data_IF_187175121681
#
_entry.id   IF_187175121681
#
_cell.length_a   1.000
_cell.length_b   1.000
_cell.length_c   1.000
_cell.angle_alpha   90.00
_cell.angle_beta   90.00
_cell.angle_gamma   90.00
#
_symmetry.space_group_name_H-M   'P 1'
#
loop_
_entity.id
_entity.type
_entity.pdbx_description
1 polymer ?
#
# COMPACT_ATOMS: atom_id res chain seq x y z
N UNK A 1 -8.43 -24.71 1.05
CA UNK A 1 -7.70 -23.71 2.20
C UNK A 1 -8.95 -22.72 2.37
N UNK A 2 -9.30 -22.47 3.80
CA UNK A 2 -10.21 -21.26 4.16
C UNK A 2 -9.50 -20.02 3.86
N UNK A 3 -10.25 -19.01 3.57
CA UNK A 3 -9.80 -17.96 3.00
C UNK A 3 -9.74 -17.18 4.58
N UNK A 4 -8.36 -17.14 4.68
CA UNK A 4 -8.36 -16.05 5.55
C UNK A 4 -9.15 -15.05 6.46
N UNK A 5 -9.40 -14.71 7.31
CA UNK A 5 -10.03 -13.37 7.51
C UNK A 5 -9.85 -11.82 6.54
N UNK A 6 -10.23 -11.35 6.05
CA UNK A 6 -10.00 -10.23 5.45
C UNK A 6 -9.28 -8.81 6.22
N UNK A 7 -7.37 -8.90 6.15
CA UNK A 7 -6.75 -8.32 7.23
C UNK A 7 -6.98 -6.67 7.25
N UNK A 8 -6.77 -6.16 8.34
CA UNK A 8 -7.07 -5.31 8.21
C UNK A 8 -5.48 -3.92 7.83
N UNK A 9 -5.83 -3.14 6.70
CA UNK A 9 -4.62 -2.46 6.55
C UNK A 9 -4.43 -1.23 6.99
N UNK A 10 -3.49 -0.06 7.57
CA UNK A 10 -3.57 0.63 7.94
C UNK A 10 -2.77 1.64 6.67
N UNK A 11 -3.37 2.73 6.38
CA UNK A 11 -2.80 3.64 5.88
C UNK A 11 -2.62 4.88 5.98
N UNK A 12 -1.98 6.09 5.35
CA UNK A 12 -1.44 7.46 6.04
C UNK A 12 -1.55 8.20 4.16
N UNK A 13 -1.98 9.42 4.54
CA UNK A 13 -2.58 10.34 3.26
C UNK A 13 -1.81 11.78 3.56
N UNK A 14 -1.42 12.30 2.32
CA UNK A 14 -0.80 13.93 2.41
C UNK A 14 -1.19 13.98 1.34
N UNK A 15 -1.79 15.32 1.31
CA UNK A 15 -2.06 16.51 0.48
C UNK A 15 -3.17 16.27 0.38
N UNK A 16 -3.95 17.49 -0.81
CA UNK A 16 -5.23 17.29 -0.78
C UNK A 16 -6.08 15.90 -1.40
N UNK A 17 -7.03 15.74 -1.13
CA UNK A 17 -7.61 14.58 -1.66
C UNK A 17 -8.31 14.99 -3.32
N UNK A 18 -8.54 16.12 -3.04
CA UNK A 18 -8.89 16.52 -4.54
C UNK A 18 -7.72 16.62 -5.95
N UNK A 19 -6.23 16.48 -5.29
CA UNK A 19 -4.88 16.17 -6.22
C UNK A 19 -4.94 14.62 -6.81
N UNK A 20 -4.59 14.63 -8.21
CA UNK A 20 -4.30 13.36 -8.46
C UNK A 20 -3.36 12.44 -7.24
N UNK A 21 -4.10 11.13 -7.41
CA UNK A 21 -3.32 10.37 -6.10
C UNK A 21 -2.36 9.54 -6.42
N UNK A 22 -1.84 9.13 -5.98
CA UNK A 22 -0.35 8.57 -5.60
C UNK A 22 -0.32 7.40 -4.40
N UNK A 23 -0.18 5.92 -4.46
CA UNK A 23 0.14 4.98 -3.98
C UNK A 23 1.56 4.46 -4.28
N UNK A 24 1.82 4.51 -2.92
CA UNK A 24 3.27 4.23 -2.63
C UNK A 24 3.41 3.10 -1.95
N UNK A 25 3.77 1.65 -2.81
CA UNK A 25 4.00 0.74 -1.97
C UNK A 25 5.25 0.18 -1.71
N UNK A 26 5.69 -0.04 -0.26
CA UNK A 26 6.90 -0.45 0.15
C UNK A 26 7.14 -1.93 -0.18
N UNK A 27 8.90 -1.95 -0.23
CA UNK A 27 9.14 -3.34 0.02
C UNK A 27 8.98 -4.45 0.94
N UNK A 28 9.79 -5.73 0.89
CA UNK A 28 9.21 -6.72 1.72
C UNK A 28 9.83 -6.13 3.29
N UNK A 29 9.19 -6.30 4.16
CA UNK A 29 9.53 -6.43 5.88
C UNK A 29 9.76 -4.99 6.30
N UNK A 30 9.52 -3.78 5.34
CA UNK A 30 9.54 -2.44 5.92
C UNK A 30 8.31 -2.19 5.71
N UNK A 31 7.78 -1.23 7.02
CA UNK A 31 6.69 -0.21 7.31
C UNK A 31 6.35 0.87 6.65
N UNK A 32 5.50 1.56 6.28
CA UNK A 32 5.11 2.57 5.64
C UNK A 32 6.16 3.86 5.99
N UNK A 33 6.52 3.57 6.73
CA UNK A 33 7.46 4.54 7.60
C UNK A 33 8.59 5.15 7.03
N UNK A 34 9.29 3.73 5.98
CA UNK A 34 10.25 4.15 5.23
C UNK A 34 10.17 4.93 4.34
N UNK A 35 9.10 4.87 3.73
CA UNK A 35 9.02 6.46 2.74
C UNK A 35 9.36 8.01 4.05
N UNK A 36 9.93 8.32 4.12
CA UNK A 36 10.20 9.30 5.22
C UNK A 36 9.18 10.35 4.77
N UNK A 37 8.72 10.74 5.98
CA UNK A 37 7.50 11.91 5.88
C UNK A 37 7.70 13.23 5.41
N UNK A 38 8.98 13.78 4.86
CA UNK A 38 9.34 14.67 4.67
C UNK A 38 9.48 14.41 2.66
N UNK A 39 9.72 13.49 2.40
CA UNK A 39 9.28 12.96 1.03
C UNK A 39 8.31 12.93 0.92
N UNK A 40 7.08 12.08 1.28
CA UNK A 40 5.73 12.95 1.08
C UNK A 40 4.93 13.83 0.94
N UNK A 41 5.51 14.42 1.94
CA UNK A 41 4.67 15.90 2.19
C UNK A 41 5.63 16.68 0.95
N UNK A 42 7.20 16.67 0.24
CA UNK A 42 7.47 17.31 -0.79
C UNK A 42 6.72 17.04 -2.37
N UNK A 43 6.20 15.66 -1.96
CA UNK A 43 5.66 15.00 -3.31
C UNK A 43 3.61 15.94 -3.44
N UNK A 44 3.37 15.60 -2.17
CA UNK A 44 2.14 16.36 -1.83
C UNK A 44 2.10 17.96 -1.98
N UNK A 45 3.17 18.29 -1.63
CA UNK A 45 3.24 20.00 -1.99
C UNK A 45 4.09 20.30 -3.19
N UNK A 46 3.81 19.74 -4.22
CA UNK A 46 3.83 19.63 -5.59
C UNK A 46 2.53 19.09 -6.52
N UNK A 47 1.89 18.83 -5.57
CA UNK A 47 0.31 18.87 -6.06
C UNK A 47 -0.38 17.45 -6.27
N UNK A 48 0.34 16.49 -5.21
CA UNK A 48 -0.48 15.01 -5.30
C UNK A 48 -1.31 15.05 -3.98
N UNK A 49 -1.76 13.43 -4.60
CA UNK A 49 -2.81 13.44 -3.30
C UNK A 49 -2.09 11.85 -2.60
N UNK A 50 -0.71 12.08 -2.23
CA UNK A 50 -0.39 10.45 -1.51
C UNK A 50 -0.63 9.73 -0.64
N UNK A 51 -0.46 8.71 -0.87
CA UNK A 51 -0.81 7.66 0.06
C UNK A 51 -0.11 6.35 0.28
N UNK A 52 0.35 6.01 1.38
CA UNK A 52 1.38 5.03 1.85
C UNK A 52 0.77 4.06 2.57
N UNK A 53 0.83 2.95 2.51
CA UNK A 53 0.60 2.08 4.31
C UNK A 53 1.35 0.87 4.23
N UNK A 54 1.22 0.15 5.72
CA UNK A 54 1.84 -0.87 5.75
C UNK A 54 1.05 -2.37 4.73
N UNK A 55 1.84 -2.93 4.42
CA UNK A 55 1.74 -4.06 4.00
C UNK A 55 1.43 -4.93 5.45
N UNK A 56 0.75 -6.10 4.87
CA UNK A 56 0.68 -7.25 5.99
C UNK A 56 1.70 -7.67 6.53
N UNK A 57 1.76 -7.76 7.48
CA UNK A 57 3.09 -8.26 9.14
C UNK A 57 3.72 -7.31 8.96
N UNK A 58 3.73 -5.92 8.58
CA UNK A 58 4.53 -4.86 8.60
C UNK A 58 3.79 -3.64 9.96
N UNK A 59 4.96 -2.77 9.81
CA UNK A 59 3.72 -1.62 10.96
C UNK A 59 2.84 -2.02 11.84
N UNK A 60 1.27 -1.67 11.34
CA UNK A 60 -0.11 -1.49 12.61
C UNK A 60 -0.70 -2.15 11.47
N UNK A 61 -0.30 -2.76 10.28
CA UNK A 61 -1.47 -3.28 9.63
C UNK A 61 -1.38 -4.75 10.40
N UNK A 62 -2.74 -5.90 10.16
CA UNK A 62 -2.58 -6.98 10.11
C UNK A 62 -1.52 -7.93 10.28
N UNK A 63 -0.85 -8.74 11.37
CA UNK A 63 -0.23 -9.72 11.59
C UNK A 63 -0.44 -11.30 11.57
N UNK A 64 0.49 -11.99 11.09
CA UNK A 64 0.22 -13.23 10.91
C UNK A 64 1.45 -14.44 11.88
N UNK A 65 1.22 -15.59 12.67
CA UNK A 65 2.29 -16.21 12.79
C UNK A 65 3.65 -16.37 11.95
N UNK A 66 4.55 -15.89 12.40
CA UNK A 66 5.85 -16.15 11.77
C UNK A 66 5.89 -17.79 10.85
N UNK A 67 6.37 -17.53 9.53
CA UNK A 67 6.88 -19.00 9.20
C UNK A 67 5.37 -19.35 8.59
N UNK A 68 3.77 -19.10 9.00
CA UNK A 68 2.81 -20.05 8.35
C UNK A 68 2.07 -19.02 7.84
N UNK A 69 2.38 -17.85 6.84
CA UNK A 69 1.18 -16.93 6.27
C UNK A 69 0.42 -17.42 5.53
N UNK A 70 -1.26 -16.85 6.18
CA UNK A 70 -2.19 -17.45 5.09
C UNK A 70 -2.38 -17.24 4.20
N UNK A 71 -1.68 -16.48 3.65
CA UNK A 71 -1.44 -15.73 2.73
C UNK A 71 -0.80 -15.97 1.06
N UNK A 72 -1.39 -14.97 0.07
CA UNK A 72 -0.40 -15.23 -1.11
C UNK A 72 0.18 -14.32 -1.36
N UNK A 73 1.14 -13.72 -2.44
CA UNK A 73 1.53 -12.58 -2.93
C UNK A 73 0.41 -11.83 -3.55
N UNK A 74 -0.35 -12.69 -4.28
CA UNK A 74 -1.82 -12.27 -4.96
C UNK A 74 -2.82 -11.23 -3.77
N UNK A 75 -2.99 -11.74 -2.68
CA UNK A 75 -3.41 -11.29 -1.51
C UNK A 75 -3.15 -9.82 -1.14
N UNK A 76 -1.35 -9.41 -1.32
CA UNK A 76 -0.97 -8.60 -1.12
C UNK A 76 -1.17 -7.29 -2.43
N UNK A 77 -1.51 -7.99 -3.68
CA UNK A 77 -1.97 -7.37 -4.65
C UNK A 77 -3.03 -6.76 -4.50
N UNK A 78 -4.38 -7.78 -4.29
CA UNK A 78 -5.16 -7.14 -3.76
C UNK A 78 -5.58 -5.96 -2.70
N UNK A 79 -4.97 -6.18 -1.57
CA UNK A 79 -4.73 -5.15 -0.60
C UNK A 79 -4.37 -3.73 -0.94
N UNK A 80 -3.36 -3.49 -1.99
CA UNK A 80 -2.92 -2.68 -2.45
C UNK A 80 -3.92 -2.16 -3.47
N UNK A 81 -4.99 -2.47 -4.06
CA UNK A 81 -6.09 -2.27 -4.81
C UNK A 81 -7.01 -1.84 -3.51
N UNK A 82 -7.03 -2.42 -2.53
CA UNK A 82 -8.40 -2.39 -1.79
C UNK A 82 -7.88 -1.01 -1.02
N UNK A 83 -6.75 -0.67 -0.49
CA UNK A 83 -6.33 0.54 -0.17
C UNK A 83 -6.49 1.83 -0.72
N UNK A 84 -6.61 1.71 -2.28
CA UNK A 84 -7.84 2.96 -3.05
C UNK A 84 -9.06 3.00 -3.05
N UNK A 85 -9.48 1.85 -3.23
CA UNK A 85 -10.94 1.45 -2.76
C UNK A 85 -11.49 2.09 -1.58
N UNK A 86 -11.12 2.11 -0.57
CA UNK A 86 -11.45 2.51 1.18
C UNK A 86 -11.25 3.93 0.97
N UNK A 87 -10.13 4.67 -0.08
CA UNK A 87 -10.28 6.07 -0.06
C UNK A 87 -10.95 6.87 -1.17
N UNK A 88 -11.91 5.77 -1.78
CA UNK A 88 -12.97 5.84 -3.42
C UNK A 88 -11.57 6.33 -4.38
N UNK A 89 -10.86 5.82 -4.63
CA UNK A 89 -9.91 6.14 -5.48
C UNK A 89 -10.20 5.07 -6.67
N UNK A 90 -10.56 5.42 -7.81
CA UNK A 90 -10.42 4.58 -9.07
C UNK A 90 -9.62 4.33 -9.86
N UNK A 91 -8.59 5.34 -9.80
CA UNK A 91 -7.05 5.63 -10.67
C UNK A 91 -6.55 6.26 -9.69
N UNK A 92 -4.92 5.82 -9.94
CA UNK A 92 -3.74 6.84 -9.02
C UNK A 92 -2.78 6.49 -9.75
N UNK A 93 -1.38 7.26 -9.46
CA UNK A 93 -0.06 6.95 -10.15
C UNK A 93 0.54 5.56 -8.98
N UNK A 94 0.81 4.80 -9.50
CA UNK A 94 1.39 3.96 -8.55
C UNK A 94 3.24 3.18 -8.33
N UNK A 95 3.67 3.62 -7.28
CA UNK A 95 4.95 3.99 -7.27
C UNK A 95 5.62 2.63 -6.03
N UNK A 96 6.53 1.38 -6.72
CA UNK A 96 6.57 0.47 -6.03
C UNK A 96 7.77 0.41 -5.39
N UNK A 97 8.39 0.03 -4.76
CA UNK A 97 10.12 -0.25 -4.24
C UNK A 97 10.24 -1.49 -4.04
N UNK A 98 11.12 -2.46 -4.47
CA UNK A 98 12.12 -3.96 -4.42
C UNK A 98 10.58 -4.75 -4.65
N UNK A 99 10.04 -5.00 -3.55
CA UNK A 99 9.04 -5.92 -3.71
C UNK A 99 7.55 -5.20 -4.13
N UNK A 100 7.55 -4.03 -3.39
CA UNK A 100 6.35 -2.83 -4.25
C UNK A 100 6.11 -3.04 -5.67
N UNK A 101 7.64 -2.99 -6.22
CA UNK A 101 8.05 -2.59 -7.64
C UNK A 101 7.02 -4.18 -7.93
N UNK A 102 7.00 -5.33 -8.00
CA UNK A 102 6.34 -6.69 -7.97
C UNK A 102 5.14 -6.39 -8.23
N UNK A 103 4.27 -6.02 -6.80
CA UNK A 103 3.29 -5.68 -6.45
C UNK A 103 2.27 -4.63 -7.37
N UNK A 104 3.34 -3.55 -7.61
CA UNK A 104 3.15 -2.59 -8.63
C UNK A 104 2.55 -3.07 -10.06
N UNK A 105 3.48 -4.18 -11.01
CA UNK A 105 3.20 -4.86 -11.72
C UNK A 105 2.25 -5.44 -12.01
N UNK A 106 1.74 -6.40 -11.10
CA UNK A 106 0.74 -7.49 -10.64
C UNK A 106 -0.25 -6.16 -10.74
N UNK A 107 -0.34 -5.32 -9.72
CA UNK A 107 -1.78 -4.58 -9.98
C UNK A 107 -2.27 -3.86 -11.45
N UNK A 108 -1.26 -3.16 -12.35
CA UNK A 108 -0.49 -3.00 -13.36
C UNK A 108 -1.40 -4.07 -14.21
N UNK A 109 -1.52 -5.29 -14.33
CA UNK A 109 -2.16 -6.83 -14.65
C UNK A 109 -3.72 -7.09 -14.31
N UNK A 110 -4.13 -6.60 -13.12
CA UNK A 110 -5.69 -6.92 -12.70
C UNK A 110 -6.38 -5.98 -13.52
#
# INVERSE_FOLDING_TARGET
MTKAAEPEIVSQTFGDPAHPPMLLIMGAMASMLWWPEAFCRKLAGNGLFVIRYDNRDTGRSTKYAPGEPPYTFDDMVDDAIRVLDNHGIAKAHVVGMSMGGMIAQLVALK
#
